data_IF_912700433736
#
_entry.id   IF_912700433736
#
_cell.length_a   1.000
_cell.length_b   1.000
_cell.length_c   1.000
_cell.angle_alpha   90.00
_cell.angle_beta   90.00
_cell.angle_gamma   90.00
#
_symmetry.space_group_name_H-M   'P 1'
#
loop_
_entity.id
_entity.type
_entity.pdbx_description
1 polymer ?
#
# COMPACT_ATOMS: atom_id res chain seq x y z
N UNK A 1 -24.95 31.85 -51.37
CA UNK A 1 -24.93 31.05 -50.20
C UNK A 1 -23.94 32.10 -49.10
N UNK A 2 -24.94 32.33 -48.27
CA UNK A 2 -24.34 33.80 -46.95
C UNK A 2 -23.31 33.03 -46.35
N UNK A 3 -21.98 33.80 -46.79
CA UNK A 3 -20.51 33.21 -45.85
C UNK A 3 -20.84 33.11 -44.59
N UNK A 4 -22.25 33.49 -44.07
CA UNK A 4 -22.26 33.52 -42.08
C UNK A 4 -22.94 31.84 -42.54
N UNK A 5 -23.82 31.48 -43.38
CA UNK A 5 -24.21 30.00 -43.21
C UNK A 5 -22.98 28.69 -43.70
N UNK A 6 -21.68 29.36 -44.45
CA UNK A 6 -20.89 28.49 -44.80
C UNK A 6 -19.94 28.34 -43.03
N UNK A 7 -19.62 29.21 -42.60
CA UNK A 7 -18.95 28.72 -41.38
C UNK A 7 -19.88 28.51 -40.28
N UNK A 8 -21.18 28.77 -39.99
CA UNK A 8 -22.10 27.74 -39.01
C UNK A 8 -22.11 26.72 -39.53
N UNK A 9 -22.09 25.96 -40.84
CA UNK A 9 -21.55 24.80 -41.08
C UNK A 9 -20.49 24.25 -40.71
N UNK A 10 -19.52 24.65 -40.86
CA UNK A 10 -18.17 24.28 -40.63
C UNK A 10 -17.89 24.33 -39.51
N UNK A 11 -18.48 25.31 -38.71
CA UNK A 11 -18.30 24.84 -36.96
C UNK A 11 -19.22 23.88 -35.97
N UNK A 12 -20.59 23.59 -36.79
CA UNK A 12 -20.84 22.33 -36.70
C UNK A 12 -20.05 21.16 -36.65
N UNK A 13 -19.69 21.04 -37.94
CA UNK A 13 -19.09 20.12 -38.08
C UNK A 13 -17.60 19.70 -37.02
N UNK A 14 -16.79 20.49 -36.79
CA UNK A 14 -16.10 20.99 -35.83
C UNK A 14 -16.35 20.44 -34.61
N UNK A 15 -17.27 20.78 -33.91
CA UNK A 15 -18.11 20.90 -32.69
C UNK A 15 -18.33 19.23 -32.77
N UNK A 16 -18.96 18.47 -33.66
CA UNK A 16 -19.80 16.97 -34.43
C UNK A 16 -18.53 16.19 -33.63
N UNK A 17 -17.40 16.80 -34.25
CA UNK A 17 -15.91 16.01 -34.32
C UNK A 17 -15.38 15.67 -33.25
N UNK A 18 -15.10 16.69 -32.52
CA UNK A 18 -15.07 17.49 -30.61
C UNK A 18 -15.63 15.98 -30.16
N UNK A 19 -17.30 16.40 -29.76
CA UNK A 19 -17.96 15.19 -29.17
C UNK A 19 -17.62 13.94 -29.28
N UNK A 20 -17.74 13.40 -30.64
CA UNK A 20 -17.01 12.12 -31.21
C UNK A 20 -16.27 11.96 -30.42
N UNK A 21 -15.18 12.46 -30.74
CA UNK A 21 -13.58 12.21 -29.86
C UNK A 21 -14.14 11.65 -28.22
N UNK A 22 -14.69 12.63 -27.74
CA UNK A 22 -15.14 12.49 -26.19
C UNK A 22 -14.79 11.29 -25.72
N UNK A 23 -15.57 9.95 -26.09
CA UNK A 23 -15.51 8.79 -25.29
C UNK A 23 -13.94 7.99 -25.47
N UNK A 24 -13.62 7.79 -27.02
CA UNK A 24 -12.01 7.60 -27.14
C UNK A 24 -11.04 8.76 -26.21
N UNK A 25 -10.93 9.72 -26.12
CA UNK A 25 -10.21 10.62 -24.83
C UNK A 25 -10.32 10.24 -23.58
N UNK A 26 -11.52 9.88 -23.20
CA UNK A 26 -12.13 9.27 -21.53
C UNK A 26 -11.19 7.81 -21.75
N UNK A 27 -11.70 7.02 -22.65
CA UNK A 27 -11.10 5.85 -22.18
C UNK A 27 -9.62 5.49 -21.80
N UNK A 28 -8.84 6.74 -22.73
CA UNK A 28 -7.44 6.67 -22.85
C UNK A 28 -6.83 7.21 -21.68
N UNK A 29 -7.20 8.53 -21.00
CA UNK A 29 -6.68 9.42 -20.17
C UNK A 29 -7.79 9.16 -18.64
N UNK A 30 -8.85 8.48 -19.05
CA UNK A 30 -9.42 9.09 -17.51
C UNK A 30 -9.97 7.25 -17.21
N UNK A 31 -10.30 6.28 -17.84
CA UNK A 31 -10.33 5.50 -17.21
C UNK A 31 -9.27 4.36 -17.22
N UNK A 32 -8.92 3.50 -16.05
CA UNK A 32 -7.91 2.81 -15.94
C UNK A 32 -8.15 1.85 -14.50
N UNK A 33 -6.87 1.11 -14.50
CA UNK A 33 -7.10 -0.25 -13.44
C UNK A 33 -7.86 0.18 -11.94
N UNK A 34 -8.15 -0.44 -10.89
CA UNK A 34 -8.53 0.04 -9.89
C UNK A 34 -8.19 -0.71 -8.55
N UNK A 35 -6.87 -1.14 -8.31
CA UNK A 35 -5.92 -1.52 -7.28
C UNK A 35 -6.02 -0.94 -6.02
N UNK A 36 -6.64 -2.15 -5.01
CA UNK A 36 -6.92 -2.15 -3.49
C UNK A 36 -5.96 -2.80 -2.84
N UNK A 37 -5.16 -2.14 -1.81
CA UNK A 37 -4.19 -2.65 -0.74
C UNK A 37 -4.97 -3.16 0.30
N UNK A 38 -4.73 -4.54 0.82
CA UNK A 38 -5.60 -5.20 2.20
C UNK A 38 -3.87 -5.18 2.77
N UNK A 39 -3.68 -5.16 4.21
CA UNK A 39 -3.29 -5.91 5.44
C UNK A 39 -3.79 -6.54 5.95
N UNK A 40 -3.54 -8.17 6.04
CA UNK A 40 -3.95 -9.30 6.34
C UNK A 40 -2.76 -9.80 7.79
N UNK A 41 -3.31 -9.65 8.38
CA UNK A 41 -2.25 -10.15 9.70
C UNK A 41 -2.47 -11.79 9.39
N UNK A 42 -1.61 -12.49 9.39
CA UNK A 42 -0.92 -13.87 9.46
C UNK A 42 0.02 -14.45 10.67
N UNK A 43 -0.82 -13.81 11.93
CA UNK A 43 0.05 -14.48 12.97
C UNK A 43 1.30 -14.07 13.46
N UNK A 44 1.99 -14.14 14.46
CA UNK A 44 3.59 -13.44 14.98
C UNK A 44 3.57 -14.50 16.31
N UNK A 45 5.08 -13.90 16.28
CA UNK A 45 5.39 -14.75 17.38
C UNK A 45 6.09 -13.82 18.12
N UNK A 46 6.49 -13.94 19.76
CA UNK A 46 7.46 -13.23 20.63
C UNK A 46 8.42 -14.18 21.56
N UNK A 47 10.02 -14.34 21.07
CA UNK A 47 10.78 -14.90 21.53
C UNK A 47 11.77 -14.10 22.31
N UNK A 48 11.61 -15.07 23.53
CA UNK A 48 12.78 -14.38 24.58
C UNK A 48 14.30 -14.65 24.23
N UNK A 49 15.01 -13.52 24.24
CA UNK A 49 16.16 -13.44 23.68
C UNK A 49 17.32 -13.49 24.78
N UNK A 50 16.90 -13.88 26.04
CA UNK A 50 17.66 -13.47 27.32
C UNK A 50 17.19 -12.28 28.03
N UNK A 51 17.88 -11.87 29.21
CA UNK A 51 17.95 -11.16 29.95
C UNK A 51 18.53 -9.82 29.82
N UNK A 52 17.92 -8.67 29.91
CA UNK A 52 17.96 -7.68 29.62
C UNK A 52 19.64 -6.70 30.73
N UNK A 53 20.40 -6.18 30.00
CA UNK A 53 21.23 -5.20 31.12
C UNK A 53 21.17 -4.31 31.61
N UNK A 54 19.44 -4.28 31.91
CA UNK A 54 18.99 -3.10 32.87
C UNK A 54 18.48 -3.96 34.33
N UNK A 55 18.39 -5.19 34.01
CA UNK A 55 18.32 -5.67 35.49
C UNK A 55 19.68 -5.73 36.59
N UNK A 56 18.67 -5.25 38.00
CA UNK A 56 19.84 -5.18 38.65
C UNK A 56 20.20 -6.89 39.05
N UNK A 57 21.55 -6.25 39.03
CA UNK A 57 22.61 -7.63 39.51
C UNK A 57 23.55 -7.18 40.66
N UNK A 58 23.42 -6.57 41.41
CA UNK A 58 23.88 -6.50 43.08
C UNK A 58 23.83 -7.12 43.90
N UNK A 59 22.97 -8.18 43.67
CA UNK A 59 22.66 -9.18 45.02
C UNK A 59 23.61 -10.48 44.06
N UNK A 60 23.74 -10.59 43.14
CA UNK A 60 24.58 -11.61 42.61
C UNK A 60 23.66 -12.78 42.00
N UNK A 61 22.14 -12.48 41.90
CA UNK A 61 20.94 -13.24 41.02
C UNK A 61 19.93 -12.06 40.58
N UNK A 62 19.05 -12.47 39.54
CA UNK A 62 17.74 -11.57 39.17
C UNK A 62 16.70 -12.60 39.66
N UNK A 63 15.93 -11.72 40.05
CA UNK A 63 14.71 -12.17 40.26
C UNK A 63 13.58 -12.38 39.44
N UNK A 64 13.33 -13.86 39.09
CA UNK A 64 12.82 -13.79 37.54
C UNK A 64 11.09 -12.98 38.03
N UNK A 65 10.73 -12.53 38.77
CA UNK A 65 9.40 -12.16 38.79
C UNK A 65 9.53 -10.62 38.48
N UNK A 66 10.61 -10.27 38.61
CA UNK A 66 10.98 -8.56 37.95
C UNK A 66 11.71 -8.38 36.75
N UNK A 67 12.13 -9.59 36.60
CA UNK A 67 13.62 -9.76 35.54
C UNK A 67 12.86 -9.08 34.22
N UNK A 68 13.19 -8.04 33.70
CA UNK A 68 13.52 -7.38 32.22
C UNK A 68 14.19 -8.41 31.56
N UNK A 69 13.73 -8.46 30.38
CA UNK A 69 13.94 -9.75 29.58
C UNK A 69 14.23 -8.87 27.91
N UNK A 70 14.69 -9.35 26.81
CA UNK A 70 14.87 -8.67 25.44
C UNK A 70 13.91 -9.77 24.89
N UNK A 71 12.67 -9.84 24.39
CA UNK A 71 12.07 -10.33 23.53
C UNK A 71 12.17 -9.73 21.96
N UNK A 72 12.31 -10.51 21.16
CA UNK A 72 11.91 -10.66 19.61
C UNK A 72 10.57 -11.01 19.38
N UNK A 73 9.95 -9.60 18.47
CA UNK A 73 8.63 -9.71 18.41
C UNK A 73 8.43 -9.87 16.86
N UNK A 74 8.10 -10.71 16.62
CA UNK A 74 7.90 -11.20 15.32
C UNK A 74 6.21 -10.91 14.64
N UNK A 75 5.70 -10.19 13.78
CA UNK A 75 4.85 -10.14 13.30
C UNK A 75 4.78 -10.76 11.96
N UNK A 76 3.82 -11.34 11.21
CA UNK A 76 3.35 -12.03 9.91
C UNK A 76 2.66 -11.28 9.28
N UNK A 77 2.46 -10.61 8.08
CA UNK A 77 1.37 -9.58 7.68
C UNK A 77 1.42 -9.46 6.37
N UNK A 78 0.34 -9.90 5.20
CA UNK A 78 -0.09 -10.02 3.75
C UNK A 78 -0.61 -9.09 3.34
N UNK A 79 0.60 -8.10 2.65
CA UNK A 79 -0.26 -7.34 1.75
C UNK A 79 -0.46 -7.64 0.30
N UNK A 80 -2.13 -7.70 0.51
CA UNK A 80 -3.07 -8.98 -0.77
C UNK A 80 -3.01 -7.21 -1.59
N UNK A 81 -2.59 -7.23 -2.90
CA UNK A 81 -2.96 -6.47 -3.94
C UNK A 81 -3.96 -6.66 -4.84
N UNK A 82 -5.53 -6.12 -4.58
CA UNK A 82 -6.53 -6.84 -5.98
C UNK A 82 -7.25 -5.83 -7.07
N UNK A 83 -7.29 -6.34 -8.29
CA UNK A 83 -7.59 -5.42 -9.31
C UNK A 83 -9.19 -5.55 -9.56
N UNK A 84 -9.96 -4.81 -8.93
CA UNK A 84 -11.41 -5.01 -8.59
C UNK A 84 -11.72 -4.06 -10.16
N UNK A 85 -10.91 -3.83 -11.04
CA UNK A 85 -11.28 -3.15 -12.51
C UNK A 85 -11.32 -4.12 -14.09
N UNK A 86 -11.81 -4.33 -14.62
CA UNK A 86 -11.97 -5.12 -15.75
C UNK A 86 -10.64 -4.90 -16.78
N UNK A 87 -9.55 -3.79 -15.95
CA UNK A 87 -8.28 -3.34 -16.78
C UNK A 87 -7.41 -3.79 -16.50
N UNK A 88 -6.54 -4.57 -17.29
CA UNK A 88 -4.95 -5.01 -16.88
C UNK A 88 -4.37 -3.61 -16.11
N UNK A 89 -3.77 -3.80 -15.28
CA UNK A 89 -2.81 -2.93 -14.40
C UNK A 89 -0.97 -3.66 -14.57
N UNK A 90 -0.42 -2.76 -15.57
CA UNK A 90 0.73 -2.96 -15.47
C UNK A 90 1.71 -2.16 -15.43
N UNK A 91 3.06 -2.93 -15.07
CA UNK A 91 4.16 -2.18 -14.39
C UNK A 91 3.70 -1.64 -12.86
N UNK A 92 3.01 -2.37 -12.04
CA UNK A 92 2.92 -2.23 -10.72
C UNK A 92 3.86 -2.45 -10.03
N UNK A 93 4.04 -0.92 -8.77
CA UNK A 93 5.39 -0.64 -8.39
C UNK A 93 5.03 0.10 -7.01
N UNK A 94 5.66 -0.57 -5.63
CA UNK A 94 5.08 0.00 -4.39
C UNK A 94 6.25 0.56 -4.06
N UNK A 95 5.43 1.80 -3.51
CA UNK A 95 6.58 2.75 -2.34
C UNK A 95 5.88 2.81 -0.85
N UNK A 96 6.90 3.18 0.25
CA UNK A 96 6.32 3.50 1.44
C UNK A 96 6.46 4.51 1.52
N UNK A 97 5.96 5.38 2.50
CA UNK A 97 6.24 6.77 2.78
C UNK A 97 6.75 6.56 3.43
N UNK A 98 6.99 6.16 4.99
CA UNK A 98 8.16 5.99 5.86
C UNK A 98 8.65 5.00 5.95
N UNK A 99 9.97 4.63 5.18
CA UNK A 99 10.90 3.43 4.99
C UNK A 99 11.25 2.99 6.63
N UNK A 100 11.41 3.50 8.10
CA UNK A 100 11.58 3.52 9.07
C UNK A 100 10.17 2.37 9.61
N UNK A 101 8.69 2.68 9.17
CA UNK A 101 7.58 2.03 9.19
C UNK A 101 7.32 0.63 8.30
N UNK A 102 8.01 0.66 7.81
CA UNK A 102 7.75 -0.90 6.91
C UNK A 102 8.37 -2.06 7.16
N UNK A 103 8.05 -3.15 6.29
CA UNK A 103 8.41 -4.50 6.91
C UNK A 103 9.58 -4.52 6.76
N UNK A 104 9.87 -4.93 7.80
CA UNK A 104 11.93 -5.48 7.90
C UNK A 104 12.04 -6.26 6.92
N UNK A 105 10.99 -7.65 6.04
CA UNK A 105 10.92 -7.78 4.91
C UNK A 105 9.94 -8.07 4.13
N UNK A 106 9.64 -7.80 3.02
CA UNK A 106 8.57 -8.36 2.20
C UNK A 106 8.90 -8.97 0.66
N UNK A 107 7.85 -9.73 0.50
CA UNK A 107 7.91 -10.18 -0.71
C UNK A 107 8.28 -8.92 -2.07
N UNK A 108 8.66 -8.96 -3.24
CA UNK A 108 9.02 -8.67 -3.99
C UNK A 108 7.95 -8.59 -5.26
N UNK A 109 7.26 -6.99 -5.53
CA UNK A 109 6.00 -7.02 -6.48
C UNK A 109 6.88 -6.83 -8.04
N UNK A 110 6.62 -8.37 -8.69
CA UNK A 110 7.20 -7.90 -10.02
C UNK A 110 6.96 -6.78 -10.89
N UNK A 111 7.36 -5.98 -11.33
CA UNK A 111 7.23 -4.91 -11.88
C UNK A 111 6.82 -5.79 -13.21
N UNK A 112 7.52 -6.52 -13.96
CA UNK A 112 7.06 -7.51 -15.29
C UNK A 112 5.76 -8.21 -15.65
N UNK A 113 5.53 -8.12 -14.22
CA UNK A 113 3.75 -8.78 -14.46
C UNK A 113 2.35 -8.08 -14.31
N UNK A 114 2.21 -8.25 -14.98
CA UNK A 114 0.71 -7.13 -15.46
C UNK A 114 -0.47 -7.86 -13.97
N UNK A 115 -0.90 -7.34 -13.78
CA UNK A 115 -2.11 -7.69 -13.38
C UNK A 115 -3.62 -7.48 -13.66
N UNK A 116 -3.88 -8.30 -14.25
CA UNK A 116 -5.01 -8.89 -14.49
C UNK A 116 -6.51 -8.20 -14.51
N UNK A 117 -7.59 -8.27 -15.00
CA UNK A 117 -8.72 -7.96 -14.25
C UNK A 117 -9.63 -8.65 -13.27
N UNK A 118 -9.78 -8.24 -11.66
CA UNK A 118 -10.24 -9.46 -11.22
C UNK A 118 -9.07 -10.30 -10.59
N UNK A 119 -7.71 -10.30 -11.15
CA UNK A 119 -6.90 -10.73 -10.66
C UNK A 119 -6.42 -10.27 -8.96
N UNK A 120 -5.50 -10.81 -8.17
CA UNK A 120 -5.24 -10.84 -6.76
C UNK A 120 -3.76 -11.07 -6.53
N UNK A 121 -2.82 -10.43 -5.89
CA UNK A 121 -1.34 -10.93 -5.70
C UNK A 121 -1.65 -10.61 -3.85
N UNK A 122 -0.88 -11.71 -3.54
CA UNK A 122 -0.50 -11.93 -2.04
C UNK A 122 1.39 -11.64 -1.75
N UNK A 123 1.80 -10.60 -1.53
CA UNK A 123 2.98 -10.67 -0.78
C UNK A 123 3.32 -10.71 0.70
N UNK A 124 3.79 -11.87 1.07
CA UNK A 124 4.15 -12.07 2.30
C UNK A 124 5.46 -11.14 2.94
N UNK A 125 4.82 -10.68 4.36
CA UNK A 125 5.67 -9.61 4.99
C UNK A 125 5.56 -10.20 6.26
N UNK A 126 7.40 -9.42 6.78
CA UNK A 126 7.42 -9.91 8.07
C UNK A 126 7.76 -8.49 8.92
N UNK A 127 7.20 -8.03 10.12
CA UNK A 127 7.83 -6.94 11.12
C UNK A 127 8.34 -7.52 11.93
N UNK A 128 9.84 -7.36 12.37
CA UNK A 128 10.46 -7.28 13.48
C UNK A 128 10.36 -6.55 14.55
N UNK A 129 10.50 -6.30 16.03
CA UNK A 129 10.52 -5.50 16.89
C UNK A 129 11.42 -6.13 17.77
N UNK A 130 12.41 -5.09 18.37
CA UNK A 130 12.71 -5.58 20.21
C UNK A 130 12.42 -4.89 21.45
N UNK A 131 11.90 -5.62 22.25
CA UNK A 131 11.80 -4.84 23.66
C UNK A 131 12.08 -5.46 24.51
N UNK A 132 12.56 -4.52 25.54
CA UNK A 132 13.26 -4.81 27.22
C UNK A 132 11.77 -4.57 28.03
N UNK A 133 11.26 -5.78 28.15
CA UNK A 133 10.12 -5.39 29.18
C UNK A 133 9.96 -6.88 29.93
N UNK A 134 9.02 -6.73 31.52
CA UNK A 134 8.64 -7.62 31.90
C UNK A 134 8.16 -9.32 31.42
N UNK A 135 8.30 -10.35 31.42
CA UNK A 135 8.01 -11.27 31.09
C UNK A 135 5.78 -11.37 30.48
N UNK A 136 5.24 -10.66 31.81
CA UNK A 136 3.90 -10.68 31.82
C UNK A 136 3.82 -9.10 30.87
N UNK A 137 4.30 -8.26 30.68
CA UNK A 137 4.26 -7.13 29.60
C UNK A 137 4.44 -7.33 28.30
N UNK A 138 4.91 -8.41 28.15
CA UNK A 138 5.26 -8.97 26.16
C UNK A 138 4.33 -9.02 25.39
N UNK A 139 4.33 -7.89 24.57
CA UNK A 139 3.52 -7.68 22.99
C UNK A 139 3.16 -8.88 22.79
N UNK A 140 1.89 -9.11 22.42
CA UNK A 140 1.45 -10.25 21.92
C UNK A 140 1.01 -10.21 20.61
N UNK A 141 2.02 -10.45 19.38
CA UNK A 141 1.87 -10.01 18.35
C UNK A 141 0.79 -10.64 17.63
N UNK A 142 -0.82 -10.11 18.29
CA UNK A 142 -2.22 -10.79 17.96
C UNK A 142 -2.71 -9.71 16.97
N UNK A 143 -3.01 -9.45 15.13
CA UNK A 143 -3.00 -8.48 14.23
C UNK A 143 -1.75 -7.72 13.33
N UNK A 144 -2.12 -6.55 13.18
CA UNK A 144 -1.20 -5.50 13.20
C UNK A 144 -0.35 -5.16 14.03
N UNK A 145 0.77 -4.59 13.77
CA UNK A 145 1.66 -3.82 14.44
C UNK A 145 1.15 -2.28 14.61
N UNK A 146 1.07 -1.74 15.97
CA UNK A 146 0.48 -0.70 16.19
C UNK A 146 1.50 0.65 15.30
N UNK A 147 2.65 -0.12 15.36
CA UNK A 147 3.27 1.15 14.56
C UNK A 147 2.77 0.89 12.91
N UNK A 148 1.70 0.32 12.35
CA UNK A 148 1.51 0.39 11.20
C UNK A 148 -0.04 1.67 10.93
N UNK A 149 -0.24 1.65 12.13
CA UNK A 149 -1.41 2.65 12.70
C UNK A 149 -1.10 4.04 11.43
N UNK A 150 0.14 4.61 11.20
CA UNK A 150 0.64 5.44 9.98
C UNK A 150 1.16 4.79 8.98
N UNK A 151 0.71 4.21 9.07
CA UNK A 151 1.65 3.00 7.53
C UNK A 151 0.87 4.07 6.39
N UNK A 152 1.73 4.10 5.40
CA UNK A 152 0.81 4.78 4.35
C UNK A 152 1.97 4.24 2.89
N UNK A 153 1.24 3.45 1.74
CA UNK A 153 1.35 2.88 0.54
C UNK A 153 0.73 3.67 -0.73
N UNK A 154 2.00 3.83 -1.67
CA UNK A 154 1.38 4.21 -2.99
C UNK A 154 2.02 3.16 -3.57
N UNK A 155 0.94 2.40 -4.79
CA UNK A 155 1.27 1.97 -5.56
C UNK A 155 0.54 2.67 -7.02
N UNK A 156 1.91 2.83 -7.52
CA UNK A 156 1.70 3.29 -9.29
C UNK A 156 1.98 1.78 -10.04
N UNK A 157 1.10 2.26 -11.32
CA UNK A 157 0.70 1.51 -12.62
C UNK A 157 0.26 2.00 -13.24
N UNK A 158 0.22 1.29 -14.66
CA UNK A 158 0.07 1.78 -15.97
C UNK A 158 -1.56 1.23 -16.57
N UNK A 159 -2.19 1.79 -17.31
CA UNK A 159 -3.13 1.24 -17.98
C UNK A 159 -2.74 0.46 -19.67
N UNK A 160 -3.55 -0.11 -20.19
CA UNK A 160 -2.91 -0.29 -21.66
C UNK A 160 -2.84 0.98 -22.44
N UNK A 161 -2.87 2.03 -22.40
CA UNK A 161 -2.74 3.06 -23.08
C UNK A 161 -1.11 3.47 -22.71
N UNK A 162 -0.46 3.02 -21.97
CA UNK A 162 0.39 3.75 -20.44
C UNK A 162 0.14 5.01 -20.10
N UNK A 163 -0.78 5.81 -19.47
CA UNK A 163 -1.31 6.44 -18.94
C UNK A 163 -0.77 5.66 -17.11
N UNK A 164 -0.80 6.43 -16.00
CA UNK A 164 -0.16 6.16 -15.11
C UNK A 164 -1.85 6.57 -14.20
N UNK A 165 -1.38 5.81 -13.43
CA UNK A 165 -2.64 5.42 -11.97
C UNK A 165 -2.09 5.25 -10.76
N UNK A 166 -2.31 5.90 -9.71
CA UNK A 166 -2.11 5.76 -8.50
C UNK A 166 -3.27 5.07 -7.79
N UNK A 167 -3.12 4.13 -6.77
CA UNK A 167 -3.58 4.33 -5.34
C UNK A 167 -2.77 4.69 -4.16
N UNK A 168 -3.47 5.07 -3.27
CA UNK A 168 -2.69 5.45 -2.07
C UNK A 168 -3.36 4.44 -0.99
N UNK A 169 -2.62 3.73 -0.31
CA UNK A 169 -3.52 3.18 0.85
C UNK A 169 -2.62 4.22 2.39
N UNK A 170 -3.98 3.86 2.95
CA UNK A 170 -3.72 4.42 4.29
C UNK A 170 -4.22 3.48 5.38
N UNK A 171 -3.35 3.03 6.62
CA UNK A 171 -3.99 2.13 7.21
C UNK A 171 -4.73 2.99 8.68
N UNK A 172 -4.61 4.20 8.40
CA UNK A 172 -5.55 5.16 9.61
C UNK A 172 -6.86 5.13 9.75
N UNK A 173 -7.49 5.37 10.68
CA UNK A 173 -8.76 4.83 10.86
C UNK A 173 -10.14 5.46 10.58
N UNK A 174 -9.81 6.19 9.20
CA UNK A 174 -10.53 6.67 8.39
C UNK A 174 -11.23 5.85 7.32
N UNK A 175 -12.40 6.10 6.75
CA UNK A 175 -13.31 5.30 6.42
C UNK A 175 -13.08 4.51 5.10
N UNK A 176 -12.36 5.36 4.20
CA UNK A 176 -11.55 4.86 3.02
C UNK A 176 -10.16 4.52 3.31
N UNK A 177 -9.95 3.31 3.29
CA UNK A 177 -8.48 2.69 3.26
C UNK A 177 -7.21 3.05 1.94
N UNK A 178 -8.39 2.94 0.51
CA UNK A 178 -7.86 3.06 -0.24
C UNK A 178 -8.21 4.39 -1.35
N UNK A 179 -7.00 5.32 -1.64
CA UNK A 179 -7.36 6.55 -2.60
C UNK A 179 -7.48 6.42 -3.98
N UNK A 180 -7.68 6.53 -5.15
CA UNK A 180 -7.39 6.19 -6.10
C UNK A 180 -7.03 7.90 -7.09
N UNK A 181 -6.24 8.09 -7.63
CA UNK A 181 -5.48 9.43 -8.27
C UNK A 181 -4.92 9.10 -9.28
N UNK A 182 -4.74 9.98 -10.98
CA UNK A 182 -4.28 10.12 -11.48
C UNK A 182 -2.90 11.17 -11.26
N UNK A 183 -3.28 11.63 -10.47
CA UNK A 183 -2.24 12.95 -10.29
C UNK A 183 -0.50 12.23 -9.10
N UNK A 184 0.55 12.01 -9.29
CA UNK A 184 1.27 11.07 -8.19
C UNK A 184 0.98 12.54 -6.74
N UNK A 185 0.91 11.91 -5.73
CA UNK A 185 0.74 12.35 -4.66
C UNK A 185 2.38 13.38 -4.16
N UNK A 186 2.28 14.44 -4.10
CA UNK A 186 3.30 14.66 -3.27
C UNK A 186 4.05 14.38 -2.64
N UNK A 187 3.52 13.78 -1.28
CA UNK A 187 4.16 13.31 -0.27
C UNK A 187 5.05 12.25 -0.84
N UNK A 188 5.03 11.57 -2.15
CA UNK A 188 6.02 10.75 -2.68
C UNK A 188 6.71 10.86 -3.64
N UNK A 189 6.76 12.18 -4.00
CA UNK A 189 8.02 12.80 -4.84
C UNK A 189 9.05 13.04 -4.38
#
# INVERSE_FOLDING_TARGET
>A
MDPLSIILGILGLIITVLIAMIPYFRKVYFVGPELTIELIPDGGMSMNCGLSGKNDTSKGYVDGNNAIYVFEVTWKVNLKITNNSNITAYYPKLKFLNQQLSFTKLDNLETNTPIQGNEQIVLKGKYVMYEEVNGKERTQPNGLPNNFEDLKILLEYKNPHKKEFYTIFSNSSELEKNNYTRKKPKEFI
#
